data_IF_577188727613
#
_entry.id   IF_577188727613
#
_cell.length_a   1.000
_cell.length_b   1.000
_cell.length_c   1.000
_cell.angle_alpha   90.00
_cell.angle_beta   90.00
_cell.angle_gamma   90.00
#
_symmetry.space_group_name_H-M   'P 1'
#
loop_
_entity.id
_entity.type
_entity.pdbx_description
1 polymer ?
#
# COMPACT_ATOMS: atom_id res chain seq x y z
N UNK A 1 -13.73 -56.78 8.73
CA UNK A 1 -14.37 -55.06 9.03
C UNK A 1 -13.38 -54.65 9.88
N UNK A 2 -12.21 -54.03 9.37
CA UNK A 2 -11.46 -53.03 9.42
C UNK A 2 -10.90 -51.81 8.76
N UNK A 3 -11.56 -50.57 8.83
CA UNK A 3 -10.91 -49.17 8.40
C UNK A 3 -10.28 -48.45 8.84
N UNK A 4 -9.01 -48.42 8.92
CA UNK A 4 -7.77 -47.71 9.85
C UNK A 4 -8.56 -46.09 9.70
N UNK A 5 -8.19 -45.51 10.71
CA UNK A 5 -8.74 -44.21 10.91
C UNK A 5 -7.56 -42.86 10.55
N UNK A 6 -6.14 -43.48 10.01
CA UNK A 6 -5.48 -42.60 10.19
C UNK A 6 -5.32 -41.70 9.02
N UNK A 7 -6.69 -41.92 8.14
CA UNK A 7 -6.61 -41.10 6.61
C UNK A 7 -7.27 -39.82 6.88
N UNK A 8 -7.47 -39.12 7.87
CA UNK A 8 -8.26 -38.19 8.14
C UNK A 8 -7.60 -36.69 8.29
N UNK A 9 -6.39 -36.95 9.09
CA UNK A 9 -5.83 -36.11 9.32
C UNK A 9 -4.81 -35.36 8.74
N UNK A 10 -4.15 -35.80 7.75
CA UNK A 10 -3.54 -35.30 6.49
C UNK A 10 -4.36 -34.56 5.20
N UNK A 11 -5.24 -33.88 5.79
CA UNK A 11 -6.22 -33.41 4.88
C UNK A 11 -6.04 -32.02 5.70
N UNK A 12 -5.76 -31.74 6.31
CA UNK A 12 -6.52 -30.10 7.28
C UNK A 12 -5.01 -29.62 7.26
N UNK A 13 -4.12 -30.35 6.71
CA UNK A 13 -2.77 -29.11 7.18
C UNK A 13 -2.48 -28.30 5.91
N UNK A 14 -2.89 -29.03 4.57
CA UNK A 14 -2.63 -28.13 3.41
C UNK A 14 -3.45 -26.89 3.10
N UNK A 15 -4.44 -26.74 3.60
CA UNK A 15 -5.44 -25.53 3.55
C UNK A 15 -4.75 -24.66 4.40
N UNK A 16 -3.99 -24.35 5.74
CA UNK A 16 -3.65 -23.24 6.17
C UNK A 16 -2.60 -22.26 5.39
N UNK A 17 -1.65 -23.11 4.48
CA UNK A 17 -0.54 -22.70 4.07
C UNK A 17 -0.82 -21.44 2.65
N UNK A 18 -2.53 -22.08 2.58
CA UNK A 18 -2.74 -21.77 1.06
C UNK A 18 -3.29 -20.12 1.42
N UNK A 19 -3.73 -19.79 2.31
CA UNK A 19 -4.22 -18.60 2.80
C UNK A 19 -3.45 -17.33 2.96
N UNK A 20 -2.27 -17.96 3.36
CA UNK A 20 -1.14 -17.11 3.52
C UNK A 20 -0.35 -16.45 2.71
N UNK A 21 -0.53 -17.25 1.31
CA UNK A 21 0.06 -16.85 -0.27
C UNK A 21 -0.73 -16.11 -0.70
N UNK A 22 -2.23 -15.96 -0.45
CA UNK A 22 -3.29 -15.36 -1.28
C UNK A 22 -2.95 -13.91 -0.58
N UNK A 23 -2.70 -13.66 0.43
CA UNK A 23 -2.93 -12.16 1.50
C UNK A 23 -1.28 -11.68 0.48
N UNK A 24 -0.45 -12.61 0.53
CA UNK A 24 0.54 -11.71 0.44
C UNK A 24 0.70 -11.17 -1.13
N UNK A 25 0.30 -12.23 -1.92
CA UNK A 25 0.38 -11.62 -3.41
C UNK A 25 -0.91 -9.90 -3.57
N UNK A 26 -1.96 -10.55 -2.68
CA UNK A 26 -2.87 -9.12 -2.81
C UNK A 26 -2.28 -8.00 -2.16
N UNK A 27 -0.78 -7.90 -1.26
CA UNK A 27 -0.57 -6.66 -1.16
C UNK A 27 0.58 -6.62 -1.61
N UNK A 28 1.21 -7.45 -2.15
CA UNK A 28 1.95 -7.10 -3.41
C UNK A 28 1.30 -5.78 -4.53
N UNK A 29 0.39 -6.70 -4.76
CA UNK A 29 -0.27 -6.12 -6.06
C UNK A 29 -0.71 -4.48 -5.74
N UNK A 30 -1.17 -3.99 -4.43
CA UNK A 30 -1.61 -3.14 -4.07
C UNK A 30 -0.85 -2.13 -4.34
N UNK A 31 0.47 -2.60 -3.65
CA UNK A 31 2.06 -2.12 -3.71
C UNK A 31 2.32 -1.25 -4.92
N UNK A 32 2.04 -2.52 -5.89
CA UNK A 32 2.67 -1.89 -7.62
C UNK A 32 1.61 -1.56 -7.93
N UNK A 33 0.14 -1.55 -7.70
CA UNK A 33 -0.94 -0.48 -8.36
C UNK A 33 -0.57 1.15 -7.59
N UNK A 34 -0.53 0.81 -6.13
CA UNK A 34 0.56 2.19 -5.71
C UNK A 34 1.46 2.76 -6.16
N UNK A 35 2.22 2.10 -6.48
CA UNK A 35 3.87 2.65 -7.33
C UNK A 35 3.91 3.49 -8.95
N UNK A 36 2.56 3.06 -9.46
CA UNK A 36 2.01 3.10 -10.42
C UNK A 36 1.91 4.31 -10.65
N UNK A 37 0.73 4.45 -9.75
CA UNK A 37 0.01 5.63 -9.33
C UNK A 37 0.28 7.05 -8.52
N UNK A 38 1.55 7.06 -7.67
CA UNK A 38 2.30 7.22 -7.29
C UNK A 38 3.35 7.95 -8.29
N UNK A 39 3.72 7.47 -9.20
CA UNK A 39 4.76 8.00 -10.24
C UNK A 39 3.88 8.58 -11.35
N UNK A 40 2.15 8.83 -11.33
CA UNK A 40 2.01 9.39 -12.01
C UNK A 40 1.26 10.91 -11.78
N UNK A 41 1.14 10.97 -10.13
CA UNK A 41 0.41 12.24 -9.90
C UNK A 41 1.45 12.41 -8.52
N UNK A 42 1.83 12.25 -8.03
CA UNK A 42 2.87 12.22 -6.63
C UNK A 42 4.21 12.84 -7.06
N UNK A 43 4.98 11.69 -7.74
CA UNK A 43 6.53 11.84 -7.75
C UNK A 43 7.49 12.95 -8.43
N UNK A 44 6.48 13.97 -9.27
CA UNK A 44 7.11 15.16 -9.51
C UNK A 44 7.23 16.35 -8.93
N UNK A 45 6.73 16.17 -7.69
CA UNK A 45 6.46 17.16 -6.72
C UNK A 45 7.72 16.40 -5.01
N UNK A 46 7.34 14.88 -5.00
CA UNK A 46 7.83 14.42 -3.99
C UNK A 46 8.74 13.15 -4.26
N UNK A 47 9.46 13.31 -5.68
CA UNK A 47 10.59 12.49 -5.79
C UNK A 47 10.27 11.26 -6.37
N UNK A 48 10.64 10.21 -7.11
CA UNK A 48 10.72 8.93 -7.16
C UNK A 48 10.78 8.36 -5.94
N UNK A 49 10.26 7.09 -5.82
CA UNK A 49 10.82 6.16 -4.74
C UNK A 49 10.22 6.93 -3.24
N UNK A 50 10.00 8.01 -3.41
CA UNK A 50 9.88 8.80 -1.98
C UNK A 50 10.84 9.73 -1.87
N UNK A 51 11.90 9.64 -2.93
CA UNK A 51 13.46 10.43 -3.04
C UNK A 51 13.25 11.92 -3.18
N UNK A 52 12.65 12.61 -1.99
CA UNK A 52 12.32 14.01 -1.89
C UNK A 52 13.77 15.33 -2.18
N UNK A 53 13.38 15.47 -3.75
CA UNK A 53 14.78 16.49 -4.23
C UNK A 53 14.51 17.62 -3.95
N UNK A 54 13.34 18.28 -3.00
CA UNK A 54 13.03 18.93 -3.37
C UNK A 54 13.53 20.41 -2.03
N UNK A 55 14.28 20.28 -1.64
CA UNK A 55 15.38 21.00 -0.51
C UNK A 55 14.54 21.29 0.51
N UNK A 56 13.20 20.20 0.66
CA UNK A 56 12.38 20.50 2.07
C UNK A 56 10.95 21.42 1.23
N UNK A 57 10.80 21.68 0.02
CA UNK A 57 9.49 22.67 -0.49
C UNK A 57 8.66 21.79 -0.39
N UNK A 58 8.65 20.31 -0.25
CA UNK A 58 7.51 19.34 -0.13
C UNK A 58 7.79 18.80 1.07
N UNK A 59 6.63 18.14 1.70
CA UNK A 59 6.52 16.94 2.92
C UNK A 59 7.33 16.07 2.50
N UNK A 60 8.78 15.57 3.15
CA UNK A 60 9.10 14.13 2.92
C UNK A 60 8.51 12.77 3.68
N UNK A 61 7.41 12.49 2.43
CA UNK A 61 6.86 10.81 2.77
C UNK A 61 7.38 10.05 4.19
N UNK A 62 8.75 9.78 3.55
CA UNK A 62 9.57 8.77 4.57
C UNK A 62 8.79 8.95 6.00
N UNK A 63 8.56 10.44 6.04
CA UNK A 63 8.35 10.62 7.80
C UNK A 63 6.81 10.58 8.04
N UNK A 64 6.20 10.21 7.59
CA UNK A 64 4.26 9.28 7.21
C UNK A 64 5.11 8.34 8.57
N UNK A 65 3.97 8.20 9.20
CA UNK A 65 3.87 6.97 10.41
C UNK A 65 2.45 6.50 10.02
N UNK A 66 2.20 4.82 10.63
CA UNK A 66 0.88 4.66 9.85
C UNK A 66 -0.14 5.04 10.57
N UNK A 67 0.14 6.08 11.86
CA UNK A 67 -1.51 7.02 12.66
C UNK A 67 -1.34 7.81 11.76
N UNK A 68 -0.60 8.14 10.86
CA UNK A 68 -0.82 9.61 10.12
C UNK A 68 -1.73 9.58 8.94
N UNK A 69 -2.16 8.02 8.78
CA UNK A 69 -3.47 7.94 7.61
C UNK A 69 -4.45 8.60 7.01
N UNK A 70 -5.36 9.17 8.46
CA UNK A 70 -6.00 10.44 7.88
C UNK A 70 -5.86 12.02 7.26
N UNK A 71 -4.14 12.08 7.87
CA UNK A 71 -3.59 13.27 7.75
C UNK A 71 -3.26 12.99 5.98
N UNK A 72 -2.76 11.80 5.82
CA UNK A 72 -2.72 11.59 4.10
C UNK A 72 -3.36 11.75 3.39
N UNK A 73 -4.81 10.65 3.74
CA UNK A 73 -5.99 10.92 2.87
C UNK A 73 -6.46 12.92 2.57
N UNK A 74 -6.54 12.99 3.89
CA UNK A 74 -6.83 14.32 3.63
C UNK A 74 -6.02 15.38 3.04
N UNK A 75 -4.88 15.37 2.63
CA UNK A 75 -4.07 15.91 2.15
C UNK A 75 -4.09 15.18 0.17
N UNK A 76 -4.17 13.86 0.53
CA UNK A 76 -4.59 13.75 -1.36
C UNK A 76 -5.61 14.65 -1.60
N UNK A 77 -7.14 14.15 -0.76
CA UNK A 77 -8.12 14.58 -1.23
C UNK A 77 -8.14 15.66 -1.64
N UNK A 78 -7.83 17.04 -0.51
CA UNK A 78 -8.22 18.17 -0.56
C UNK A 78 -6.92 18.99 -0.64
N UNK A 79 -6.15 18.45 -0.93
CA UNK A 79 -4.67 18.80 -1.61
C UNK A 79 -3.84 19.93 -0.45
N UNK A 80 -2.40 20.25 -0.22
CA UNK A 80 -2.07 21.16 1.03
C UNK A 80 -0.84 22.01 0.48
N UNK A 81 -1.15 23.25 0.32
CA UNK A 81 0.22 24.57 -0.04
C UNK A 81 -0.18 24.34 -1.45
N UNK A 82 1.66 23.70 -2.22
CA UNK A 82 1.17 23.42 -3.75
C UNK A 82 1.07 22.21 -4.26
N UNK A 83 0.51 21.36 -3.35
CA UNK A 83 -0.16 19.76 -3.81
C UNK A 83 -2.07 20.01 -4.00
N UNK A 84 -2.09 20.04 -5.56
CA UNK A 84 -3.00 20.19 -6.24
C UNK A 84 -4.03 18.75 -5.22
N UNK A 85 -5.77 18.86 -4.89
CA UNK A 85 -6.62 18.37 -4.59
C UNK A 85 -6.96 17.13 -5.73
N UNK A 86 -6.93 15.94 -5.58
CA UNK A 86 -7.28 14.78 -6.00
C UNK A 86 -8.50 14.17 -6.24
N UNK A 87 -9.63 14.93 -5.31
CA UNK A 87 -10.83 14.65 -5.45
C UNK A 87 -11.71 14.30 -6.33
N UNK A 88 -12.15 13.16 -7.03
CA UNK A 88 -12.98 12.66 -8.09
C UNK A 88 -11.86 12.77 -9.18
N UNK A 89 -10.47 13.12 -8.94
CA UNK A 89 -9.66 12.09 -10.09
C UNK A 89 -9.29 10.97 -9.77
N UNK A 90 -8.54 10.55 -8.08
CA UNK A 90 -8.14 9.60 -7.42
C UNK A 90 -9.56 9.01 -6.87
N UNK A 91 -9.64 7.87 -7.14
CA UNK A 91 -11.02 6.99 -6.12
C UNK A 91 -10.24 6.34 -4.55
N UNK A 92 -10.95 5.63 -3.60
CA UNK A 92 -10.36 5.30 -2.19
C UNK A 92 -9.51 4.24 -2.22
N UNK A 93 -9.83 3.76 -3.35
CA UNK A 93 -8.91 2.43 -3.61
C UNK A 93 -7.83 2.14 -3.65
N UNK A 94 -7.55 3.42 -4.93
CA UNK A 94 -6.36 4.15 -5.66
C UNK A 94 -5.51 4.90 -4.31
N UNK A 95 -6.40 5.42 -3.47
CA UNK A 95 -5.69 6.24 -2.60
C UNK A 95 -4.97 5.40 -1.52
N UNK A 96 -5.49 4.59 -0.97
CA UNK A 96 -5.22 3.16 -0.17
C UNK A 96 -4.02 2.59 -1.03
N UNK A 97 -4.00 2.16 -1.87
CA UNK A 97 -3.06 1.41 -3.17
C UNK A 97 -1.64 2.71 -2.88
N UNK A 98 -1.60 3.60 -3.22
CA UNK A 98 -0.46 4.74 -2.84
C UNK A 98 -0.31 4.70 -1.48
N UNK A 99 -1.52 4.54 0.07
CA UNK A 99 -0.66 4.52 0.84
C UNK A 99 0.15 3.32 1.17
N UNK A 100 -0.44 1.91 0.88
CA UNK A 100 0.17 0.84 0.77
C UNK A 100 2.03 1.16 -0.08
N UNK A 101 1.89 1.57 -0.72
CA UNK A 101 3.21 1.79 -1.32
C UNK A 101 4.44 2.77 -0.71
N UNK A 102 3.80 3.54 -0.04
CA UNK A 102 4.43 4.47 0.36
C UNK A 102 4.78 4.22 2.13
N UNK A 103 4.03 3.44 2.44
CA UNK A 103 4.19 2.35 3.75
C UNK A 103 5.40 1.17 3.20
N UNK A 104 4.79 0.47 2.71
CA UNK A 104 6.11 -0.48 2.00
C UNK A 104 7.06 -0.13 1.43
N UNK A 105 7.72 1.25 0.94
CA UNK A 105 8.82 1.90 0.73
C UNK A 105 9.48 2.40 1.79
N UNK A 106 8.79 3.49 2.59
CA UNK A 106 9.25 3.89 3.94
C UNK A 106 9.84 3.01 4.71
N UNK A 107 9.14 1.78 5.14
CA UNK A 107 9.14 0.85 6.28
C UNK A 107 10.58 0.01 5.48
N UNK A 108 11.26 -0.36 4.42
CA UNK A 108 12.54 -1.03 3.92
C UNK A 108 13.82 -0.42 4.90
#
# INVERSE_FOLDING_TARGET
>A
MNRSPALYVARFVFALAAVASDCAWAADAKIAAGASIYGNYCSNCHGDELRNTSGGATFDLTRLRPADHDRFVNSVLNGKTQMPPWRGVLDMEQIESIWSFIRATADR
#
